data_IF_203834132364
#
_entry.id   IF_203834132364
#
_cell.length_a   1.000
_cell.length_b   1.000
_cell.length_c   1.000
_cell.angle_alpha   90.00
_cell.angle_beta   90.00
_cell.angle_gamma   90.00
#
_symmetry.space_group_name_H-M   'P 1'
#
loop_
_entity.id
_entity.type
_entity.pdbx_description
1 polymer ?
#
# COMPACT_ATOMS: atom_id res chain seq x y z
N UNK A 1 -9.06 1.54 14.34
CA UNK A 1 -7.93 1.25 12.56
C UNK A 1 -8.33 2.48 12.10
N UNK A 2 -7.34 3.56 11.93
CA UNK A 2 -7.04 4.36 11.08
C UNK A 2 -6.35 5.01 9.99
N UNK A 3 -6.65 5.11 8.86
CA UNK A 3 -5.08 5.17 7.64
C UNK A 3 -4.52 6.84 7.61
N UNK A 4 -3.35 6.88 8.13
CA UNK A 4 -2.68 7.46 7.70
C UNK A 4 -2.20 8.11 6.35
N UNK A 5 -2.21 8.78 5.75
CA UNK A 5 -2.11 9.35 4.45
C UNK A 5 -0.65 10.53 4.99
N UNK A 6 0.25 10.10 3.82
CA UNK A 6 1.63 10.55 4.05
C UNK A 6 2.10 11.15 2.59
N UNK A 7 2.21 12.23 2.62
CA UNK A 7 2.89 12.64 1.27
C UNK A 7 4.11 13.70 1.23
N UNK A 8 5.23 13.24 0.95
CA UNK A 8 6.60 14.53 0.67
C UNK A 8 7.43 14.63 -0.97
N UNK A 9 5.86 14.40 -1.96
CA UNK A 9 6.06 14.60 -3.23
C UNK A 9 7.15 13.66 -4.00
N UNK A 10 7.31 12.41 -3.58
CA UNK A 10 8.26 11.62 -4.11
C UNK A 10 7.87 11.42 -5.49
N UNK A 11 8.98 11.24 -6.08
CA UNK A 11 8.95 11.68 -7.66
C UNK A 11 9.32 9.67 -8.26
N UNK A 12 9.21 8.96 -7.24
CA UNK A 12 9.97 7.63 -7.50
C UNK A 12 9.15 6.61 -6.59
N UNK A 13 8.87 5.42 -7.41
CA UNK A 13 8.22 4.37 -6.53
C UNK A 13 9.23 4.28 -5.10
N UNK A 14 11.07 3.68 -5.77
CA UNK A 14 11.48 3.77 -4.46
C UNK A 14 11.60 4.65 -3.61
N UNK A 15 11.72 5.64 -3.83
CA UNK A 15 11.64 6.97 -2.56
C UNK A 15 10.53 6.88 -2.16
N UNK A 16 9.42 6.76 -2.85
CA UNK A 16 7.99 6.58 -1.98
C UNK A 16 7.69 5.66 -0.76
N UNK A 17 8.73 3.94 -1.21
CA UNK A 17 8.64 3.16 -0.35
C UNK A 17 9.60 2.79 0.69
N UNK A 18 10.83 3.70 0.79
CA UNK A 18 11.19 3.75 1.34
C UNK A 18 11.09 5.14 2.29
N UNK A 19 9.96 6.24 2.35
CA UNK A 19 9.40 7.01 2.98
C UNK A 19 8.21 6.00 4.21
N UNK A 20 7.31 5.12 3.11
CA UNK A 20 7.16 4.54 3.85
C UNK A 20 7.26 3.68 4.64
N UNK A 21 8.49 2.77 4.75
CA UNK A 21 9.03 2.39 5.68
C UNK A 21 9.77 3.26 7.14
N UNK A 22 10.71 4.47 6.38
CA UNK A 22 10.78 5.04 7.52
C UNK A 22 9.79 5.13 8.14
N UNK A 23 8.56 5.71 7.55
CA UNK A 23 7.43 6.22 8.87
C UNK A 23 6.90 5.33 9.49
N UNK A 24 6.83 3.89 9.04
CA UNK A 24 5.90 2.78 9.65
C UNK A 24 7.42 2.37 10.54
N UNK A 25 8.99 2.21 10.30
CA UNK A 25 9.62 2.26 11.84
C UNK A 25 9.42 3.70 12.57
N UNK A 26 9.23 4.83 12.27
CA UNK A 26 9.56 5.56 13.63
C UNK A 26 7.87 5.82 14.01
N UNK A 27 7.02 5.05 13.99
CA UNK A 27 5.94 5.06 14.39
C UNK A 27 6.02 3.66 15.26
N UNK A 28 7.02 2.50 15.26
CA UNK A 28 7.18 1.63 15.71
C UNK A 28 6.12 0.40 15.18
N UNK A 29 5.63 0.24 14.21
CA UNK A 29 4.40 -0.30 13.40
C UNK A 29 4.83 -1.81 13.26
N UNK A 30 3.97 -2.47 13.81
CA UNK A 30 4.41 -4.04 13.67
C UNK A 30 5.32 -4.56 11.62
N UNK A 31 5.50 -5.18 11.50
CA UNK A 31 6.41 -5.60 10.00
C UNK A 31 5.22 -5.90 8.81
N UNK A 32 3.94 -6.22 9.72
CA UNK A 32 3.23 -6.75 8.54
C UNK A 32 1.78 -5.75 8.91
N UNK A 33 2.44 -4.09 9.09
CA UNK A 33 1.27 -3.65 8.76
C UNK A 33 1.14 -3.05 7.30
N UNK A 34 -0.48 -3.09 6.85
CA UNK A 34 -1.24 -2.87 5.60
C UNK A 34 -0.41 -1.30 5.36
N UNK A 35 0.46 -1.49 4.25
CA UNK A 35 0.87 -0.20 3.47
C UNK A 35 0.95 0.27 2.40
N UNK A 36 0.48 1.03 1.51
CA UNK A 36 0.39 1.24 0.19
C UNK A 36 0.85 2.72 -0.63
N UNK A 37 1.53 2.23 -1.51
CA UNK A 37 1.97 3.83 -2.11
C UNK A 37 0.79 4.06 -3.11
N UNK A 38 0.40 5.51 -3.63
CA UNK A 38 -0.43 5.83 -4.62
C UNK A 38 0.05 7.27 -5.48
N UNK A 39 -0.11 6.31 -6.37
CA UNK A 39 -0.18 7.83 -7.50
C UNK A 39 -1.05 9.12 -7.04
N UNK A 40 -0.95 10.42 -7.05
CA UNK A 40 -1.20 11.47 -7.07
C UNK A 40 -1.03 12.26 -8.49
N UNK A 41 -2.08 12.44 -9.25
CA UNK A 41 -1.83 13.15 -10.51
C UNK A 41 -1.50 14.36 -10.16
N UNK A 42 -1.07 14.89 -11.47
CA UNK A 42 -1.11 17.04 -11.34
C UNK A 42 -2.01 17.46 -10.98
N UNK A 43 -1.56 18.48 -10.12
CA UNK A 43 -3.27 19.36 -9.28
C UNK A 43 -3.11 20.33 -10.50
N UNK A 44 -4.18 20.58 -10.30
CA UNK A 44 -4.65 21.98 -10.90
C UNK A 44 -3.78 23.63 -10.05
N UNK A 45 -3.11 23.37 -8.97
CA UNK A 45 -2.69 24.58 -8.53
C UNK A 45 -0.71 24.04 -8.68
N UNK A 46 -0.64 23.06 -9.92
CA UNK A 46 0.34 23.34 -10.64
C UNK A 46 1.97 22.44 -9.68
N UNK A 47 1.02 21.20 -8.59
CA UNK A 47 2.00 20.44 -8.10
C UNK A 47 2.21 18.96 -9.39
N UNK A 48 3.60 18.61 -9.02
CA UNK A 48 3.83 17.56 -10.19
C UNK A 48 3.37 16.51 -10.04
N UNK A 49 2.85 14.88 -10.93
CA UNK A 49 2.26 13.79 -10.55
C UNK A 49 3.37 13.16 -10.06
N UNK A 50 3.01 13.05 -8.70
CA UNK A 50 3.91 12.20 -7.64
C UNK A 50 3.13 11.10 -6.92
N UNK A 51 4.11 10.52 -5.96
CA UNK A 51 3.55 9.06 -5.34
C UNK A 51 3.40 9.55 -3.76
N UNK A 52 2.15 9.75 -3.40
CA UNK A 52 1.61 9.17 -1.58
C UNK A 52 1.59 8.18 -0.78
N UNK A 53 1.69 8.14 0.13
CA UNK A 53 1.85 6.59 0.83
C UNK A 53 0.80 6.94 1.84
N UNK A 54 0.03 5.17 2.01
CA UNK A 54 -0.43 5.60 3.29
C UNK A 54 -0.15 3.91 4.22
N UNK A 55 -0.96 4.01 5.38
CA UNK A 55 0.24 3.31 6.33
C UNK A 55 -1.64 2.90 7.42
N UNK A 56 -2.04 1.69 7.59
CA UNK A 56 -2.74 1.60 8.55
C UNK A 56 -2.26 1.42 10.11
N UNK A 57 -3.12 2.55 10.67
CA UNK A 57 -2.37 2.38 12.20
C UNK A 57 -3.52 2.32 12.86
N UNK A 58 -2.85 1.92 14.12
CA UNK A 58 -3.53 1.53 15.61
C UNK A 58 -4.18 2.90 16.17
N UNK A 59 -5.67 3.36 15.50
CA UNK A 59 -5.93 4.40 16.38
C UNK A 59 -5.16 6.39 15.76
N UNK A 60 -5.41 7.17 16.60
CA UNK A 60 -4.56 8.04 16.38
C UNK A 60 -3.30 8.46 16.40
N UNK A 61 -2.07 8.70 16.11
CA UNK A 61 -0.98 8.68 15.34
C UNK A 61 -0.63 9.77 15.92
N UNK A 62 0.67 10.16 16.31
CA UNK A 62 1.38 11.63 15.67
C UNK A 62 1.90 11.40 14.87
N UNK A 63 1.61 12.03 13.69
CA UNK A 63 2.40 12.41 12.32
C UNK A 63 3.65 12.50 12.45
N UNK A 64 4.74 12.13 11.51
CA UNK A 64 6.13 12.39 11.79
C UNK A 64 6.36 14.23 11.37
N UNK A 65 7.27 14.37 11.84
CA UNK A 65 7.76 15.70 10.98
C UNK A 65 8.22 15.62 10.08
N UNK A 66 8.30 17.00 9.49
CA UNK A 66 9.10 17.38 7.60
C UNK A 66 8.31 16.38 6.74
N UNK A 67 6.71 15.70 6.59
CA UNK A 67 6.00 15.37 6.26
C UNK A 67 4.66 15.77 6.20
N UNK A 68 4.25 15.52 4.71
CA UNK A 68 2.71 16.45 4.73
C UNK A 68 1.67 14.98 5.12
N UNK A 69 0.99 15.20 6.04
CA UNK A 69 -0.15 14.49 6.47
C UNK A 69 -1.51 14.25 6.30
N UNK A 70 -2.27 13.28 6.62
CA UNK A 70 -3.87 13.43 6.65
C UNK A 70 -4.65 11.70 7.63
N UNK A 71 -4.80 12.09 8.75
CA UNK A 71 -5.61 11.06 9.26
C UNK A 71 -6.84 11.90 9.75
N UNK A 72 -7.94 10.71 10.38
CA UNK A 72 -9.14 10.98 11.01
C UNK A 72 -9.79 12.36 10.34
N UNK A 73 -9.34 13.05 9.71
CA UNK A 73 -10.29 14.48 9.40
C UNK A 73 -9.45 15.46 9.37
N UNK A 74 -8.35 14.90 10.46
CA UNK A 74 -7.30 16.50 10.35
C UNK A 74 -6.10 16.02 9.14
N UNK A 75 -5.65 17.22 8.81
CA UNK A 75 -4.87 17.30 7.78
C UNK A 75 -3.17 18.14 8.23
N UNK A 76 -1.96 18.27 7.64
CA UNK A 76 -1.37 19.30 7.86
C UNK A 76 0.10 19.21 6.96
N UNK A 77 0.43 20.25 6.77
CA UNK A 77 2.03 20.01 5.82
C UNK A 77 1.07 20.61 3.82
N UNK A 78 2.28 21.03 3.36
CA UNK A 78 1.86 21.80 2.09
C UNK A 78 1.45 20.89 0.87
N UNK A 79 1.15 19.44 1.23
CA UNK A 79 0.85 18.37 0.06
C UNK A 79 0.05 17.88 0.87
N UNK A 80 -0.51 18.10 2.35
CA UNK A 80 -2.04 17.62 2.69
C UNK A 80 -3.00 16.92 1.80
N UNK A 81 -3.18 17.51 0.88
CA UNK A 81 -4.44 16.41 -0.30
C UNK A 81 -3.86 15.58 -0.66
N UNK A 82 -2.29 15.37 -1.12
CA UNK A 82 -2.09 13.85 -1.98
C UNK A 82 -1.97 13.02 -1.07
N UNK A 83 -1.75 13.61 0.62
CA UNK A 83 -1.94 12.68 1.56
C UNK A 83 -3.12 12.49 1.84
N UNK A 84 -4.50 13.33 1.65
CA UNK A 84 -5.99 12.90 2.11
C UNK A 84 -6.56 12.08 1.05
N UNK A 85 -6.00 11.95 -0.11
CA UNK A 85 -6.38 10.77 -1.26
C UNK A 85 -5.51 9.71 -0.90
N UNK A 86 -4.58 9.77 -0.59
CA UNK A 86 -3.97 7.93 -0.65
C UNK A 86 -4.58 7.72 0.61
N UNK A 87 -4.85 8.30 2.04
CA UNK A 87 -5.55 7.52 3.06
C UNK A 87 -6.93 7.33 2.51
N UNK A 88 -7.96 8.12 1.85
CA UNK A 88 -9.31 8.14 1.38
C UNK A 88 -8.98 6.72 0.59
N UNK A 89 -8.03 6.65 -0.32
CA UNK A 89 -7.96 5.56 -1.85
C UNK A 89 -7.77 4.07 -0.77
N UNK A 90 -6.89 4.23 0.23
CA UNK A 90 -6.89 3.09 1.37
C UNK A 90 -7.98 2.70 1.87
N UNK A 91 -8.29 3.43 2.80
CA UNK A 91 -9.16 3.54 3.38
C UNK A 91 -10.81 2.71 2.35
N UNK A 92 -10.63 3.11 1.77
CA UNK A 92 -11.38 2.53 0.45
C UNK A 92 -11.41 1.22 0.10
N UNK A 93 -10.76 0.80 -0.10
CA UNK A 93 -9.88 -0.21 -0.77
C UNK A 93 -10.06 -0.16 -2.52
N UNK A 94 -9.71 1.05 -2.95
CA UNK A 94 -10.27 0.91 -4.38
C UNK A 94 -8.87 1.90 -4.67
N UNK A 95 -7.67 1.92 -4.27
CA UNK A 95 -6.64 2.32 -5.14
C UNK A 95 -5.43 1.92 -4.53
N UNK A 96 -3.91 2.06 -4.97
CA UNK A 96 -2.61 1.81 -4.66
C UNK A 96 -2.32 0.85 -5.08
N UNK A 97 -1.48 0.42 -4.71
CA UNK A 97 -0.21 -0.39 -4.33
C UNK A 97 0.54 -1.03 -3.18
N UNK A 98 -0.24 -2.18 -3.01
CA UNK A 98 0.28 -2.54 -1.60
C UNK A 98 2.05 -2.56 -1.30
N UNK A 99 2.49 -2.83 -0.74
CA UNK A 99 4.21 -2.72 -0.26
C UNK A 99 4.34 -3.38 1.40
N UNK A 100 3.48 -3.85 2.16
CA UNK A 100 3.97 -4.06 3.38
C UNK A 100 2.27 -4.78 3.77
N UNK A 101 2.35 -6.01 4.13
CA UNK A 101 1.52 -6.82 4.56
C UNK A 101 1.84 -7.72 5.22
N UNK A 102 0.80 -8.76 5.91
CA UNK A 102 1.10 -9.41 6.81
C UNK A 102 1.48 -10.67 6.42
N UNK A 103 2.87 -11.70 6.59
CA UNK A 103 3.11 -12.59 5.46
C UNK A 103 4.05 -12.08 4.63
N UNK A 104 4.05 -10.76 4.21
CA UNK A 104 4.98 -10.35 2.88
C UNK A 104 6.40 -10.90 2.88
N UNK A 105 6.81 -10.77 4.15
CA UNK A 105 8.83 -11.23 4.01
C UNK A 105 8.87 -12.78 3.76
N UNK A 106 7.49 -13.26 3.93
CA UNK A 106 7.73 -15.48 4.02
C UNK A 106 7.42 -15.36 1.79
N UNK A 107 6.97 -14.22 1.46
CA UNK A 107 7.06 -14.57 0.21
C UNK A 107 8.36 -14.07 -0.54
N UNK A 108 8.83 -15.41 -0.67
CA UNK A 108 10.41 -15.43 -0.82
C UNK A 108 10.44 -16.96 -1.72
N UNK A 109 11.18 -16.96 -2.86
CA UNK A 109 12.01 -17.46 -4.40
C UNK A 109 10.57 -18.31 -5.04
N UNK A 110 10.63 -19.64 -5.13
CA UNK A 110 9.52 -20.37 -5.57
C UNK A 110 8.43 -21.29 -4.58
N UNK A 111 7.19 -20.43 -4.94
CA UNK A 111 6.31 -20.90 -3.75
C UNK A 111 4.84 -21.47 -4.65
N UNK A 112 4.08 -22.95 -4.01
CA UNK A 112 2.37 -23.01 -4.49
C UNK A 112 1.91 -21.47 -4.23
N UNK A 113 0.99 -21.75 -4.78
CA UNK A 113 -0.86 -21.01 -4.43
C UNK A 113 -1.44 -20.84 -3.58
N UNK A 114 -1.36 -22.27 -2.73
CA UNK A 114 -1.63 -22.82 -1.23
C UNK A 114 -0.59 -21.53 -0.42
N UNK A 115 0.29 -21.69 -0.64
CA UNK A 115 1.47 -21.75 0.75
C UNK A 115 1.83 -20.11 0.56
N UNK A 116 1.59 -19.40 -0.94
CA UNK A 116 0.90 -18.11 -0.47
C UNK A 116 0.13 -17.46 0.17
N UNK A 117 -0.88 -18.21 0.11
CA UNK A 117 -2.38 -17.65 0.45
C UNK A 117 -2.19 -17.86 1.88
N UNK A 118 -2.12 -19.01 2.38
CA UNK A 118 -1.79 -19.87 3.84
C UNK A 118 -0.81 -18.76 4.69
N UNK A 119 0.21 -18.65 4.23
CA UNK A 119 1.29 -17.39 4.69
C UNK A 119 1.23 -16.02 4.94
N UNK A 120 0.25 -15.92 3.80
CA UNK A 120 -0.29 -14.01 3.83
C UNK A 120 -1.21 -13.55 3.55
N UNK A 121 -1.81 -12.47 4.11
CA UNK A 121 -2.83 -11.59 3.58
C UNK A 121 -3.37 -11.69 2.45
N UNK A 122 -2.60 -12.32 1.24
CA UNK A 122 -3.13 -12.45 0.01
C UNK A 122 -4.37 -13.59 -0.13
N UNK A 123 -5.57 -12.75 0.20
CA UNK A 123 -6.78 -13.79 -0.42
C UNK A 123 -7.20 -15.01 -1.93
N UNK A 124 -6.65 -13.43 -2.80
CA UNK A 124 -6.43 -14.63 -4.04
C UNK A 124 -5.50 -14.26 -4.96
N UNK A 125 -4.83 -15.31 -5.53
CA UNK A 125 -4.10 -15.13 -6.78
C UNK A 125 -4.92 -15.62 -8.74
N UNK A 126 -4.68 -14.84 -8.84
CA UNK A 126 -4.87 -14.46 -10.61
C UNK A 126 -3.98 -14.58 -11.70
N UNK A 127 -4.34 -15.75 -12.32
CA UNK A 127 -3.69 -15.59 -13.88
C UNK A 127 -4.14 -15.28 -14.69
N UNK A 128 -3.52 -14.13 -15.10
CA UNK A 128 -4.29 -13.13 -16.45
C UNK A 128 -3.96 -13.95 -18.05
N UNK A 129 -5.60 -14.22 -18.38
CA UNK A 129 -5.74 -14.37 -19.62
C UNK A 129 -6.15 -16.13 -19.14
N UNK A 130 -6.27 -16.29 -18.07
CA UNK A 130 -7.08 -17.73 -17.47
C UNK A 130 -8.37 -17.32 -17.10
N UNK A 131 -9.72 -17.70 -17.39
CA UNK A 131 -10.98 -18.07 -16.66
C UNK A 131 -10.83 -18.69 -15.18
N UNK A 132 -10.23 -19.35 -15.14
CA UNK A 132 -9.99 -19.62 -13.31
C UNK A 132 -8.93 -19.21 -12.64
N UNK A 133 -9.00 -19.68 -11.24
CA UNK A 133 -7.82 -19.37 -10.57
C UNK A 133 -7.09 -20.59 -10.72
N UNK A 134 -5.59 -20.04 -10.38
CA UNK A 134 -4.91 -21.67 -10.54
C UNK A 134 -4.81 -22.95 -10.03
N UNK A 135 -4.32 -23.64 -9.48
CA UNK A 135 -4.45 -24.82 -9.00
C UNK A 135 -3.40 -24.67 -7.71
N UNK A 136 -3.98 -25.05 -6.38
CA UNK A 136 -3.00 -24.74 -5.47
C UNK A 136 -1.93 -25.37 -5.33
N UNK A 137 -1.08 -26.18 -6.15
CA UNK A 137 0.09 -26.95 -6.28
C UNK A 137 0.84 -26.06 -7.38
N UNK A 138 0.37 -25.08 -8.42
CA UNK A 138 0.73 -24.14 -8.94
C UNK A 138 1.97 -23.35 -8.53
N UNK A 139 3.36 -23.57 -9.26
CA UNK A 139 4.28 -22.71 -9.03
C UNK A 139 4.30 -21.44 -9.16
N UNK A 140 4.52 -20.36 -8.29
CA UNK A 140 4.76 -19.29 -8.73
C UNK A 140 6.12 -18.85 -8.67
N UNK A 141 7.10 -18.00 -9.06
CA UNK A 141 8.54 -17.20 -9.03
C UNK A 141 8.10 -15.80 -8.24
N UNK A 142 8.48 -15.70 -6.86
CA UNK A 142 8.34 -14.31 -6.57
C UNK A 142 9.16 -13.63 -6.51
N UNK A 143 9.71 -13.85 -7.31
CA UNK A 143 11.13 -12.62 -7.03
C UNK A 143 11.32 -12.08 -6.16
N UNK A 144 11.13 -12.50 -4.46
CA UNK A 144 11.33 -12.02 -3.25
C UNK A 144 10.24 -11.02 -3.61
N UNK A 145 9.75 -10.45 -4.49
CA UNK A 145 9.21 -8.96 -4.78
C UNK A 145 7.15 -9.25 -5.00
N UNK A 146 6.64 -9.20 -4.38
CA UNK A 146 4.76 -9.76 -4.38
C UNK A 146 4.66 -7.94 -3.96
N UNK A 147 3.90 -7.29 -4.97
CA UNK A 147 3.25 -6.28 -4.57
C UNK A 147 1.49 -6.16 -5.19
N UNK A 148 0.70 -6.72 -4.85
CA UNK A 148 -0.97 -7.36 -4.89
C UNK A 148 -1.18 -5.50 -4.77
N UNK A 149 -2.31 -5.55 -5.89
CA UNK A 149 -3.07 -4.33 -6.10
C UNK A 149 -4.00 -3.93 -4.45
N UNK A 150 -4.30 -2.78 -4.05
CA UNK A 150 -4.98 -2.81 -2.79
C UNK A 150 -6.15 -3.10 -3.76
N UNK A 151 -7.20 -4.34 -3.21
CA UNK A 151 -8.19 -4.54 -4.05
C UNK A 151 -9.31 -3.60 -4.46
N UNK A 152 -8.90 -3.69 -6.00
CA UNK A 152 -10.91 -3.06 -6.68
C UNK A 152 -11.77 -3.94 -6.55
N UNK A 153 -12.78 -3.43 -5.54
CA UNK A 153 -14.15 -4.23 -5.89
C UNK A 153 -13.90 -4.43 -7.61
N UNK A 154 -14.19 -5.54 -7.84
CA UNK A 154 -13.83 -6.11 -9.62
C UNK A 154 -14.50 -7.17 -10.15
N UNK A 155 -15.18 -7.68 -9.22
CA UNK A 155 -16.41 -8.65 -9.68
C UNK A 155 -17.84 -8.19 -9.69
N UNK A 156 -18.33 -7.93 -11.03
CA UNK A 156 -19.47 -7.40 -11.58
C UNK A 156 -20.78 -8.21 -10.67
N UNK A 157 -21.50 -7.26 -10.37
CA UNK A 157 -22.68 -7.44 -10.35
C UNK A 157 -23.10 -5.95 -10.67
#
# INVERSE_FOLDING_TARGET
>A
MTVLGIDAGSRTLPEAEHLLRTVARSLGLPGGTVGCTHFVPAGLAGDEPHIACSLAVPGSVTPPADVSWAAGGQRGGPRAEGAATAAAEHAARRGGRVVTFPGHDLLTGTMSVAAIRDGSAIERVLVLASPGPPGDDTLVVTNDHVRPPASVSGLGC
#
